data_IF_177137755519
#
_entry.id   IF_177137755519
#
_cell.length_a   1.000
_cell.length_b   1.000
_cell.length_c   1.000
_cell.angle_alpha   90.00
_cell.angle_beta   90.00
_cell.angle_gamma   90.00
#
_symmetry.space_group_name_H-M   'P 1'
#
loop_
_entity.id
_entity.type
_entity.pdbx_description
1 polymer ?
#
# COMPACT_ATOMS: atom_id res chain seq x y z
N UNK A 1 28.37 -33.26 72.60
CA UNK A 1 28.16 -32.61 71.66
C UNK A 1 28.59 -31.05 71.21
N UNK A 2 29.63 -30.44 70.81
CA UNK A 2 30.27 -29.56 71.32
C UNK A 2 29.94 -28.44 69.55
N UNK A 3 28.65 -28.19 69.46
CA UNK A 3 28.44 -27.23 68.47
C UNK A 3 29.22 -25.89 68.29
N UNK A 4 30.20 -25.75 67.49
CA UNK A 4 31.12 -24.99 66.86
C UNK A 4 30.55 -23.98 66.43
N UNK A 5 29.96 -22.66 66.59
CA UNK A 5 29.23 -21.48 66.14
C UNK A 5 30.26 -20.72 65.27
N UNK A 6 30.88 -21.02 64.28
CA UNK A 6 31.82 -19.89 63.91
C UNK A 6 31.07 -18.55 63.70
N UNK A 7 30.86 -17.57 64.33
CA UNK A 7 30.57 -16.04 64.10
C UNK A 7 31.59 -15.90 63.15
N UNK A 8 30.93 -15.16 62.24
CA UNK A 8 31.69 -14.45 60.79
C UNK A 8 32.53 -13.35 61.53
N UNK A 9 33.41 -12.98 61.10
CA UNK A 9 34.37 -12.06 61.35
C UNK A 9 33.64 -10.94 60.69
N UNK A 10 33.48 -9.80 61.06
CA UNK A 10 32.98 -8.62 60.43
C UNK A 10 33.23 -8.11 59.34
N UNK A 11 34.50 -8.13 59.06
CA UNK A 11 35.67 -7.91 58.04
C UNK A 11 34.90 -8.79 56.75
N UNK A 12 34.53 -10.10 57.01
CA UNK A 12 34.23 -10.95 55.94
C UNK A 12 33.00 -10.75 55.44
N UNK A 13 32.15 -10.34 56.14
CA UNK A 13 30.43 -10.07 55.93
C UNK A 13 30.78 -8.24 55.25
N UNK A 14 31.52 -7.41 54.89
CA UNK A 14 31.71 -6.50 54.82
C UNK A 14 32.37 -6.30 53.35
N UNK A 15 33.36 -6.87 53.25
CA UNK A 15 34.03 -7.56 51.96
C UNK A 15 32.77 -8.21 50.97
N UNK A 16 32.10 -9.06 51.15
CA UNK A 16 30.55 -9.69 50.59
C UNK A 16 30.20 -8.77 50.36
N UNK A 17 29.60 -7.90 51.05
CA UNK A 17 28.34 -7.00 50.66
C UNK A 17 29.34 -6.51 49.81
N UNK A 18 30.41 -5.59 49.79
CA UNK A 18 30.92 -4.52 48.77
C UNK A 18 31.88 -5.50 47.37
N UNK A 19 31.86 -6.97 47.38
CA UNK A 19 31.60 -7.32 46.52
C UNK A 19 30.22 -7.52 45.45
N UNK A 20 29.47 -7.99 46.10
CA UNK A 20 27.96 -7.57 45.56
C UNK A 20 27.66 -6.02 45.28
N UNK A 21 27.72 -5.07 45.92
CA UNK A 21 27.43 -3.82 45.36
C UNK A 21 28.04 -3.76 44.04
N UNK A 22 29.62 -3.84 43.78
CA UNK A 22 30.76 -3.81 42.77
C UNK A 22 29.99 -4.28 41.51
N UNK A 23 29.65 -6.30 41.86
CA UNK A 23 28.68 -6.71 40.83
C UNK A 23 27.69 -6.08 40.09
N UNK A 24 27.02 -5.56 41.22
CA UNK A 24 25.40 -4.41 40.29
C UNK A 24 25.63 -3.41 39.83
N UNK A 25 26.90 -2.98 40.15
CA UNK A 25 27.17 -1.74 39.80
C UNK A 25 28.12 -1.82 37.52
N UNK A 26 28.68 -2.96 37.68
CA UNK A 26 29.28 -2.93 36.36
C UNK A 26 27.92 -3.88 35.55
N UNK A 27 26.98 -4.19 36.05
CA UNK A 27 25.78 -4.90 34.85
C UNK A 27 25.29 -3.79 34.15
N UNK A 28 25.27 -2.41 34.53
CA UNK A 28 24.82 -1.47 33.31
C UNK A 28 25.94 -0.79 32.52
N UNK A 29 27.43 -0.65 32.86
CA UNK A 29 28.23 -0.30 32.14
C UNK A 29 28.78 -1.23 31.01
N UNK A 30 28.66 -2.39 31.34
CA UNK A 30 28.79 -3.31 30.24
C UNK A 30 27.93 -3.70 28.82
N UNK A 31 26.82 -3.11 28.92
CA UNK A 31 25.65 -3.01 28.27
C UNK A 31 26.06 -2.16 27.14
N UNK A 32 26.16 -1.22 27.56
CA UNK A 32 26.28 0.27 26.63
C UNK A 32 27.89 -0.24 25.31
N UNK A 33 28.45 -0.25 25.89
CA UNK A 33 29.40 -1.14 24.81
C UNK A 33 29.07 -2.31 23.72
N UNK A 34 28.39 -3.01 24.43
CA UNK A 34 27.46 -4.01 24.00
C UNK A 34 26.77 -4.01 22.51
N UNK A 35 25.74 -2.90 23.41
CA UNK A 35 25.21 -2.50 21.94
C UNK A 35 25.63 -1.57 21.17
N UNK A 36 26.56 -0.44 21.57
CA UNK A 36 27.24 0.20 20.59
C UNK A 36 27.84 -0.84 19.17
N UNK A 37 28.49 -1.95 19.83
CA UNK A 37 28.87 -3.19 18.76
C UNK A 37 28.06 -3.52 17.93
N UNK A 38 26.91 -3.76 18.11
CA UNK A 38 25.63 -4.61 17.89
C UNK A 38 24.78 -3.89 16.89
N UNK A 39 25.09 -2.64 17.12
CA UNK A 39 24.18 -1.17 16.14
C UNK A 39 25.29 -0.81 14.73
N UNK A 40 26.80 -0.73 15.42
CA UNK A 40 27.98 -1.21 14.17
C UNK A 40 28.19 -2.73 13.34
N UNK A 41 27.14 -3.66 13.89
CA UNK A 41 27.09 -4.72 12.88
C UNK A 41 26.10 -4.60 11.44
N UNK A 42 25.26 -4.05 12.19
CA UNK A 42 23.97 -3.82 12.04
C UNK A 42 24.44 -2.89 10.28
N UNK A 43 23.94 -4.29 9.29
CA UNK A 43 24.32 -3.44 8.03
C UNK A 43 23.16 -2.63 7.75
N UNK A 44 24.06 -1.42 6.96
CA UNK A 44 23.12 -0.23 6.77
C UNK A 44 21.87 -0.15 6.26
N UNK A 45 20.84 0.77 5.95
CA UNK A 45 19.20 0.46 5.44
C UNK A 45 20.01 0.84 3.72
N UNK A 46 19.18 0.13 3.04
CA UNK A 46 19.39 0.72 1.60
C UNK A 46 17.96 0.88 1.37
N UNK A 47 17.93 2.30 0.39
CA UNK A 47 16.49 2.87 -0.02
C UNK A 47 16.24 1.80 -1.49
N UNK A 48 14.99 1.43 -1.23
CA UNK A 48 14.33 0.53 -2.33
C UNK A 48 13.32 1.45 -2.92
N UNK A 49 12.67 1.36 -4.38
CA UNK A 49 11.76 1.85 -4.74
C UNK A 49 10.56 0.60 -4.68
N UNK A 50 9.48 1.07 -4.22
CA UNK A 50 8.21 0.47 -3.84
C UNK A 50 6.90 0.83 -4.63
N UNK A 51 6.68 0.04 -5.36
CA UNK A 51 5.11 0.31 -6.24
C UNK A 51 4.47 -0.44 -5.74
N UNK A 52 3.13 0.39 -4.90
CA UNK A 52 2.10 -0.10 -4.83
C UNK A 52 0.92 -0.12 -6.03
N UNK A 53 0.06 -1.17 -5.96
CA UNK A 53 -0.85 -1.02 -7.23
C UNK A 53 -2.52 -0.99 -6.88
N UNK A 54 -3.47 -0.05 -6.53
CA UNK A 54 -4.86 -0.59 -6.79
C UNK A 54 -5.33 -0.64 -7.97
N UNK A 55 -5.93 -1.46 -8.13
CA UNK A 55 -6.76 -1.90 -9.40
C UNK A 55 -8.13 -2.00 -9.60
N UNK A 56 -9.18 -1.25 -10.21
CA UNK A 56 -10.26 -1.35 -10.46
C UNK A 56 -10.34 -1.94 -12.01
N UNK A 57 -11.25 -3.40 -12.11
CA UNK A 57 -11.47 -3.87 -13.05
C UNK A 57 -12.79 -4.62 -13.23
N UNK A 58 -13.53 -4.41 -14.22
CA UNK A 58 -15.14 -5.31 -14.31
C UNK A 58 -14.87 -5.56 -15.98
N UNK A 59 -15.51 -6.72 -15.63
CA UNK A 59 -15.74 -7.66 -17.13
C UNK A 59 -17.39 -7.30 -17.32
N UNK A 60 -18.00 -6.75 -17.90
CA UNK A 60 -19.63 -6.75 -17.87
C UNK A 60 -20.16 -7.80 -18.47
N UNK A 61 -21.16 -8.66 -18.22
CA UNK A 61 -22.40 -9.88 -17.96
C UNK A 61 -23.39 -9.25 -18.33
N UNK A 62 -24.08 -9.47 -19.82
CA UNK A 62 -25.97 -9.71 -19.43
C UNK A 62 -26.53 -10.78 -19.92
N UNK A 63 -27.50 -10.92 -18.72
CA UNK A 63 -28.21 -12.17 -19.56
C UNK A 63 -29.80 -11.43 -20.36
N UNK A 64 -29.39 -12.08 -21.55
CA UNK A 64 -30.76 -11.81 -22.66
C UNK A 64 -32.05 -11.98 -22.14
N UNK A 65 -32.47 -12.14 -21.14
CA UNK A 65 -33.60 -11.78 -20.27
C UNK A 65 -33.77 -10.54 -20.13
N UNK A 66 -32.30 -10.02 -19.29
CA UNK A 66 -32.66 -8.79 -18.75
C UNK A 66 -32.20 -7.15 -19.62
N UNK A 67 -32.85 -7.20 -20.67
CA UNK A 67 -32.60 -6.18 -22.10
C UNK A 67 -32.95 -4.50 -21.73
N UNK A 68 -32.75 -4.57 -20.36
CA UNK A 68 -33.25 -3.12 -19.94
C UNK A 68 -32.48 -3.07 -18.79
N UNK A 69 -31.39 -4.05 -18.54
CA UNK A 69 -30.78 -4.30 -17.57
C UNK A 69 -29.21 -3.87 -17.81
N UNK A 70 -28.71 -2.62 -18.14
CA UNK A 70 -27.82 -2.08 -18.29
C UNK A 70 -26.83 -2.09 -16.82
N UNK A 71 -25.79 -3.41 -17.24
CA UNK A 71 -24.78 -3.37 -16.14
C UNK A 71 -23.93 -2.69 -15.89
N UNK A 72 -24.54 -1.36 -14.74
CA UNK A 72 -23.64 -0.25 -14.02
C UNK A 72 -22.67 -1.36 -12.69
N UNK A 73 -21.08 -0.52 -12.89
CA UNK A 73 -20.19 -0.50 -11.89
C UNK A 73 -19.85 0.83 -11.41
N UNK A 74 -19.65 0.79 -10.01
CA UNK A 74 -19.64 1.36 -8.97
C UNK A 74 -18.03 0.97 -7.96
N UNK A 75 -17.36 2.09 -8.01
CA UNK A 75 -15.79 1.29 -6.86
C UNK A 75 -15.56 2.77 -6.44
N UNK A 76 -14.93 2.60 -5.48
CA UNK A 76 -14.26 3.79 -4.81
C UNK A 76 -13.20 3.24 -3.83
N UNK A 77 -11.94 3.37 -4.06
CA UNK A 77 -10.58 2.86 -3.45
C UNK A 77 -9.97 4.05 -2.73
N UNK A 78 -9.62 4.35 -1.86
CA UNK A 78 -8.80 5.24 -0.85
C UNK A 78 -7.21 4.65 -0.76
N UNK A 79 -5.93 5.44 -0.78
CA UNK A 79 -5.03 4.71 -0.84
C UNK A 79 -3.91 6.11 -0.06
N UNK A 80 -3.29 5.86 0.91
CA UNK A 80 -2.55 7.07 1.78
C UNK A 80 -1.49 7.32 0.37
N UNK A 81 -0.95 8.53 0.42
CA UNK A 81 -0.25 9.59 0.15
C UNK A 81 0.65 10.21 1.25
N UNK A 82 1.82 9.73 1.51
CA UNK A 82 3.09 10.57 2.47
C UNK A 82 4.17 11.12 1.68
N UNK A 83 5.05 11.66 2.51
CA UNK A 83 5.88 12.25 2.23
C UNK A 83 7.17 11.35 1.39
N UNK A 84 7.07 9.97 1.77
CA UNK A 84 7.62 9.15 0.88
C UNK A 84 7.73 8.58 -0.92
N UNK A 85 6.07 8.75 -0.89
CA UNK A 85 5.11 9.04 -2.25
C UNK A 85 6.12 9.80 -3.18
N UNK A 86 6.76 9.01 -4.34
CA UNK A 86 7.67 10.26 -5.25
C UNK A 86 6.70 10.17 -6.57
N UNK A 87 5.91 9.59 -7.02
CA UNK A 87 5.41 9.40 -8.05
C UNK A 87 3.86 8.64 -8.16
N UNK A 88 3.11 9.28 -8.65
CA UNK A 88 1.30 8.29 -8.69
C UNK A 88 1.06 8.59 -10.21
N UNK A 89 0.82 7.31 -10.67
CA UNK A 89 0.71 6.83 -12.25
C UNK A 89 -0.61 6.33 -12.69
N UNK A 90 -1.34 7.54 -12.94
CA UNK A 90 -2.49 6.92 -13.35
C UNK A 90 -2.84 6.41 -14.54
N UNK A 91 -3.72 5.22 -14.80
CA UNK A 91 -3.47 4.48 -16.49
C UNK A 91 -5.53 3.60 -16.32
N UNK A 92 -5.87 4.15 -17.86
CA UNK A 92 -7.27 3.78 -17.96
C UNK A 92 -6.64 2.79 -19.43
N UNK A 93 -7.59 1.39 -19.70
CA UNK A 93 -7.58 0.41 -20.94
C UNK A 93 -9.41 -0.06 -20.43
N UNK A 94 -9.79 0.38 -21.97
CA UNK A 94 -11.27 -0.37 -22.01
C UNK A 94 -10.98 -1.18 -23.14
N UNK A 95 -12.09 -2.30 -23.54
CA UNK A 95 -12.18 -2.90 -24.31
C UNK A 95 -14.06 -2.92 -24.35
N UNK A 96 -14.10 -1.80 -25.94
CA UNK A 96 -15.73 -2.30 -26.01
C UNK A 96 -15.98 -2.10 -27.19
N UNK A 97 -15.84 -4.11 -27.62
CA UNK A 97 -16.02 -4.03 -29.26
C UNK A 97 -17.19 -3.05 -30.08
N UNK A 98 -17.16 -2.66 -31.24
CA UNK A 98 -18.21 -2.51 -31.90
C UNK A 98 -19.28 -3.31 -32.30
N UNK A 99 -18.90 -4.74 -32.34
CA UNK A 99 -19.69 -5.35 -33.04
C UNK A 99 -20.91 -5.67 -31.97
N UNK A 100 -20.74 -5.51 -31.04
CA UNK A 100 -21.77 -5.21 -29.30
C UNK A 100 -23.18 -4.35 -29.63
N UNK A 101 -23.40 -3.57 -31.17
CA UNK A 101 -24.02 -2.76 -31.26
C UNK A 101 -25.50 -3.40 -32.07
N UNK A 102 -26.18 -3.90 -30.82
CA UNK A 102 -27.26 -4.42 -31.36
C UNK A 102 -28.51 -3.21 -31.94
N UNK A 103 -29.20 -3.77 -33.45
CA UNK A 103 -30.38 -2.59 -33.37
C UNK A 103 -30.74 -2.10 -31.90
N UNK A 104 -31.04 -0.85 -32.06
CA UNK A 104 -31.78 -0.19 -30.70
C UNK A 104 -31.26 0.01 -29.95
N UNK A 105 -29.79 -0.04 -29.52
CA UNK A 105 -29.14 0.04 -28.19
C UNK A 105 -28.73 1.05 -28.56
N UNK A 106 -28.70 2.45 -27.75
CA UNK A 106 -27.76 3.65 -27.81
C UNK A 106 -26.74 3.53 -27.27
N UNK A 107 -25.59 3.91 -28.51
CA UNK A 107 -24.05 3.52 -28.30
C UNK A 107 -23.80 4.46 -27.07
N UNK A 108 -24.33 5.41 -26.75
CA UNK A 108 -23.54 6.62 -26.02
C UNK A 108 -24.10 6.23 -24.81
N UNK A 109 -24.48 5.03 -24.31
CA UNK A 109 -24.85 4.27 -22.95
C UNK A 109 -23.46 4.00 -22.25
N UNK A 110 -22.58 3.27 -23.09
CA UNK A 110 -21.67 2.58 -22.96
C UNK A 110 -20.43 3.84 -21.89
N UNK A 111 -19.78 3.70 -20.98
CA UNK A 111 -18.69 4.39 -20.55
C UNK A 111 -18.00 3.67 -19.54
N UNK A 112 -16.17 4.16 -19.67
CA UNK A 112 -16.17 4.33 -18.25
C UNK A 112 -15.61 5.33 -17.69
N UNK A 113 -15.60 6.07 -16.21
CA UNK A 113 -15.20 7.26 -15.54
C UNK A 113 -14.56 6.47 -14.87
N UNK A 114 -13.03 7.27 -14.61
CA UNK A 114 -12.34 7.35 -13.62
C UNK A 114 -12.27 8.68 -13.10
N UNK A 115 -11.89 9.03 -11.69
CA UNK A 115 -12.21 10.02 -11.12
C UNK A 115 -10.80 9.82 -9.68
N UNK A 116 -9.65 10.61 -9.81
CA UNK A 116 -9.10 10.51 -9.08
C UNK A 116 -8.58 12.02 -8.30
N UNK A 117 -9.29 11.76 -6.79
CA UNK A 117 -9.32 13.27 -5.93
C UNK A 117 -7.65 12.92 -5.01
N UNK A 118 -7.54 14.24 -4.89
CA UNK A 118 -6.44 14.28 -3.92
C UNK A 118 -6.92 14.29 -2.39
N UNK A 119 -5.92 14.73 -1.24
CA UNK A 119 -6.24 14.83 -0.02
C UNK A 119 -6.90 15.94 0.55
N UNK A 120 -6.74 16.89 -0.40
CA UNK A 120 -7.28 18.41 -0.04
C UNK A 120 -8.76 18.53 -0.88
N UNK A 121 -9.39 17.06 -1.68
CA UNK A 121 -10.53 16.99 -2.33
C UNK A 121 -10.72 17.87 -3.66
N UNK A 122 -9.41 18.02 -4.36
CA UNK A 122 -9.34 18.38 -5.28
C UNK A 122 -9.48 17.37 -6.73
N UNK A 123 -10.33 17.16 -7.81
CA UNK A 123 -10.11 16.27 -8.68
C UNK A 123 -8.73 16.77 -9.59
N UNK A 124 -7.47 16.24 -9.30
CA UNK A 124 -6.83 16.14 -10.01
C UNK A 124 -6.33 15.45 -11.22
N UNK A 125 -7.05 14.45 -11.37
CA UNK A 125 -7.70 13.84 -12.62
C UNK A 125 -8.74 13.51 -13.26
N UNK A 126 -9.30 13.31 -14.38
CA UNK A 126 -10.42 12.95 -14.61
C UNK A 126 -10.62 12.05 -16.15
N UNK A 127 -11.00 11.10 -16.44
CA UNK A 127 -11.41 10.45 -18.19
C UNK A 127 -12.16 9.83 -17.83
N UNK A 128 -13.07 10.19 -18.98
CA UNK A 128 -13.87 9.19 -20.00
C UNK A 128 -13.44 8.86 -20.85
N UNK A 129 -14.02 6.98 -21.42
CA UNK A 129 -13.47 6.40 -22.32
C UNK A 129 -14.94 5.60 -22.76
N UNK A 130 -15.10 5.86 -23.53
CA UNK A 130 -16.76 5.92 -24.47
C UNK A 130 -16.71 4.47 -25.52
N UNK A 131 -15.08 4.19 -26.06
CA UNK A 131 -14.66 3.31 -27.06
C UNK A 131 -13.59 1.87 -26.50
N UNK A 132 -13.12 1.37 -27.21
CA UNK A 132 -11.80 0.52 -27.22
C UNK A 132 -10.74 1.69 -26.75
N UNK A 133 -10.06 1.74 -26.12
CA UNK A 133 -8.84 2.01 -25.58
C UNK A 133 -7.64 1.71 -24.35
N UNK A 134 -6.72 2.27 -25.09
CA UNK A 134 -5.89 2.48 -23.85
C UNK A 134 -4.74 3.41 -23.41
N UNK A 135 -5.29 3.79 -22.56
CA UNK A 135 -4.47 5.36 -22.43
C UNK A 135 -3.92 5.32 -21.17
N UNK A 136 -2.39 5.36 -21.29
CA UNK A 136 -1.72 6.03 -19.71
C UNK A 136 -1.71 7.67 -20.05
N UNK A 137 -2.25 8.05 -18.61
CA UNK A 137 -2.97 9.31 -18.86
C UNK A 137 -2.66 10.50 -17.98
N UNK A 138 -1.98 10.40 -16.83
CA UNK A 138 -1.19 11.43 -15.74
C UNK A 138 -0.74 10.88 -14.98
N UNK A 139 0.16 11.78 -14.27
CA UNK A 139 1.51 10.98 -14.16
C UNK A 139 1.48 12.54 -12.80
N UNK A 140 1.89 12.12 -11.49
CA UNK A 140 2.02 13.42 -10.50
C UNK A 140 3.29 13.11 -10.20
N UNK A 141 4.17 14.30 -9.84
CA UNK A 141 5.14 14.13 -8.73
C UNK A 141 5.30 14.86 -7.71
N UNK A 142 6.19 15.09 -7.00
CA UNK A 142 6.08 15.85 -6.05
C UNK A 142 6.14 17.13 -6.39
N UNK A 143 5.60 17.94 -5.53
CA UNK A 143 4.57 18.12 -3.74
C UNK A 143 3.72 17.49 -4.21
N UNK A 144 3.25 16.38 -3.57
CA UNK A 144 1.51 16.05 -3.24
C UNK A 144 1.16 16.32 -2.15
N UNK A 145 -0.11 16.39 -2.20
CA UNK A 145 -1.07 16.69 -1.16
C UNK A 145 -0.81 15.75 -0.36
N UNK A 146 -0.71 15.44 0.81
CA UNK A 146 -0.32 14.55 2.46
C UNK A 146 -1.67 14.06 2.63
N UNK A 147 -1.93 12.72 2.51
CA UNK A 147 -2.92 12.22 3.32
C UNK A 147 -3.93 11.38 2.12
N UNK A 148 -5.06 11.03 2.63
CA UNK A 148 -5.91 9.73 1.86
C UNK A 148 -6.36 10.41 0.59
N UNK A 149 -5.73 9.94 -0.74
CA UNK A 149 -6.25 10.13 -2.07
C UNK A 149 -7.28 8.78 -2.22
N UNK A 150 -8.61 9.96 -3.12
CA UNK A 150 -9.98 8.39 -3.60
C UNK A 150 -9.66 8.31 -4.55
N UNK A 151 -9.82 7.36 -5.28
CA UNK A 151 -10.06 6.79 -6.63
C UNK A 151 -11.63 6.03 -6.64
N UNK A 152 -12.36 7.04 -7.65
CA UNK A 152 -13.78 6.71 -7.74
C UNK A 152 -13.76 6.43 -9.06
N UNK A 153 -14.36 5.05 -9.89
CA UNK A 153 -14.37 4.45 -11.05
C UNK A 153 -16.29 4.47 -11.07
N UNK A 154 -16.59 4.65 -12.07
CA UNK A 154 -17.82 4.72 -12.46
C UNK A 154 -18.14 3.86 -13.77
N UNK A 155 -18.77 2.74 -14.07
CA UNK A 155 -18.82 2.54 -15.83
C UNK A 155 -20.17 1.69 -16.06
N UNK A 156 -20.46 1.71 -17.39
CA UNK A 156 -21.66 1.24 -17.86
C UNK A 156 -21.33 0.66 -19.06
N UNK A 157 -21.87 -0.67 -19.00
CA UNK A 157 -21.33 -1.43 -20.18
C UNK A 157 -22.34 -2.68 -20.23
N UNK A 158 -21.93 -3.71 -21.60
CA UNK A 158 -22.68 -4.81 -21.88
C UNK A 158 -21.83 -5.98 -22.42
N UNK A 159 -22.43 -7.23 -21.71
CA UNK A 159 -21.39 -8.39 -22.17
C UNK A 159 -22.77 -9.64 -22.79
N UNK A 160 -22.49 -10.59 -23.79
CA UNK A 160 -23.34 -11.47 -24.17
C UNK A 160 -22.65 -12.54 -23.28
N UNK A 161 -23.56 -13.49 -22.47
CA UNK A 161 -23.18 -14.68 -22.01
C UNK A 161 -23.25 -15.97 -22.71
N UNK A 162 -23.91 -15.27 -24.18
CA UNK A 162 -24.49 -17.54 -24.73
C UNK A 162 -23.27 -17.24 -25.83
N UNK A 163 -22.10 -16.21 -26.49
CA UNK A 163 -21.51 -16.40 -27.10
C UNK A 163 -19.96 -16.35 -26.66
N UNK A 164 -20.01 -15.90 -25.41
CA UNK A 164 -18.74 -15.10 -24.53
C UNK A 164 -17.84 -14.54 -25.32
N UNK A 165 -18.31 -13.96 -26.81
CA UNK A 165 -17.54 -13.60 -27.78
C UNK A 165 -17.15 -11.98 -27.62
N UNK A 166 -18.51 -11.52 -27.26
CA UNK A 166 -18.55 -9.81 -26.84
C UNK A 166 -18.70 -9.18 -25.89
N UNK A 167 -17.58 -8.54 -24.60
CA UNK A 167 -17.89 -8.38 -23.83
C UNK A 167 -16.95 -7.15 -23.21
N UNK A 168 -17.27 -6.08 -22.46
CA UNK A 168 -17.24 -4.82 -22.30
C UNK A 168 -16.65 -5.16 -21.20
N UNK A 169 -14.83 -4.85 -20.90
CA UNK A 169 -14.33 -4.63 -20.09
C UNK A 169 -13.32 -3.58 -19.72
N UNK A 170 -13.19 -3.20 -18.78
CA UNK A 170 -11.57 -2.31 -18.34
C UNK A 170 -11.01 -2.43 -17.34
N UNK A 171 -10.00 -1.45 -17.14
CA UNK A 171 -9.02 -1.76 -16.15
C UNK A 171 -9.12 -0.31 -16.08
N UNK A 172 -8.70 0.13 -14.24
CA UNK A 172 -8.09 1.27 -14.15
C UNK A 172 -7.05 0.74 -12.97
N UNK A 173 -6.27 0.93 -13.26
CA UNK A 173 -4.63 0.96 -12.58
C UNK A 173 -4.20 2.32 -11.94
N UNK A 174 -4.09 2.98 -10.51
CA UNK A 174 -2.93 3.74 -10.09
C UNK A 174 -1.97 2.81 -9.64
N UNK A 175 -0.62 3.34 -9.93
CA UNK A 175 0.68 3.19 -9.46
C UNK A 175 1.24 4.20 -8.86
N UNK A 176 1.57 3.79 -7.15
CA UNK A 176 2.07 4.93 -6.31
C UNK A 176 3.22 4.16 -6.10
N UNK A 177 4.27 5.10 -6.46
CA UNK A 177 5.84 4.69 -6.39
C UNK A 177 6.57 5.41 -4.73
N UNK A 178 6.82 5.14 -4.40
CA UNK A 178 7.57 5.31 -3.12
C UNK A 178 8.42 5.00 -2.52
N UNK A 179 9.70 5.69 -2.30
CA UNK A 179 10.99 5.26 -1.49
C UNK A 179 10.57 4.49 -0.40
N UNK A 180 11.40 3.39 -0.04
CA UNK A 180 11.37 2.90 1.36
C UNK A 180 13.28 2.58 1.94
N UNK A 181 13.23 2.94 3.10
CA UNK A 181 14.19 2.26 3.78
C UNK A 181 14.16 0.93 4.02
N UNK A 182 14.74 0.16 3.61
CA UNK A 182 14.75 -1.60 4.48
C UNK A 182 16.35 -1.78 4.81
N UNK A 183 15.77 -2.39 5.86
CA UNK A 183 16.85 -2.80 6.81
C UNK A 183 16.90 -4.37 5.99
N UNK A 184 18.02 -4.88 6.13
CA UNK A 184 18.30 -6.46 5.97
C UNK A 184 18.35 -7.47 6.75
N UNK A 185 17.36 -7.50 7.73
CA UNK A 185 17.15 -7.86 9.09
C UNK A 185 15.46 -7.75 9.28
N UNK A 186 14.62 -7.04 8.55
CA UNK A 186 13.79 -6.10 9.23
C UNK A 186 12.77 -6.49 7.90
N UNK A 187 11.25 -7.38 7.74
CA UNK A 187 10.10 -7.62 7.05
C UNK A 187 9.49 -6.23 6.45
N UNK A 188 9.68 -5.61 5.78
CA UNK A 188 8.64 -4.32 5.46
C UNK A 188 9.42 -3.33 5.23
N UNK A 189 8.72 -2.22 5.07
CA UNK A 189 9.19 -1.02 4.77
C UNK A 189 9.31 -0.02 6.14
N UNK A 190 10.53 1.05 6.63
CA UNK A 190 10.44 1.29 7.67
C UNK A 190 10.40 2.95 7.00
N UNK A 191 9.37 3.24 7.40
CA UNK A 191 9.31 4.75 7.37
C UNK A 191 9.71 5.73 8.38
N UNK A 192 10.75 6.30 8.27
CA UNK A 192 11.32 7.31 8.94
C UNK A 192 10.36 8.71 9.39
N UNK A 193 9.62 8.55 10.33
CA UNK A 193 8.49 9.20 11.07
C UNK A 193 9.53 10.75 11.71
#
# INVERSE_FOLDING_TARGET
SSGLTMRPKPALSAFIMLAIMMASSMGCVGLVPAREFMEDLRPSPEIMDIVDKLNASHTFTTDLTDIQGSTSYSATQQFPVDENVQEISAYISASMPRELILPGVPTDVRYVRATLTDADGNQVWFEEVTETERKMVATFQQPLALGDWTLSVESRGYGEEVANIYKDSFQVLIKVERECWVYPNEAGCSYDS
#
